data_IF_709944312770
#
_entry.id   IF_709944312770
#
_cell.length_a   1.000
_cell.length_b   1.000
_cell.length_c   1.000
_cell.angle_alpha   90.00
_cell.angle_beta   90.00
_cell.angle_gamma   90.00
#
_symmetry.space_group_name_H-M   'P 1'
#
loop_
_entity.id
_entity.type
_entity.pdbx_description
1 polymer ?
#
# COMPACT_ATOMS: atom_id res chain seq x y z
N UNK A 1 -19.25 -12.32 13.31
CA UNK A 1 -18.46 -10.65 12.64
C UNK A 1 -17.57 -10.54 12.17
N UNK A 2 -16.37 -11.50 12.76
CA UNK A 2 -15.07 -10.98 12.28
C UNK A 2 -14.67 -12.27 10.81
N UNK A 3 -15.66 -13.03 10.49
CA UNK A 3 -15.49 -13.84 8.94
C UNK A 3 -16.12 -12.70 8.44
N UNK A 4 -17.04 -11.74 8.69
CA UNK A 4 -17.70 -11.03 7.82
C UNK A 4 -16.61 -10.11 7.13
N UNK A 5 -16.48 -9.47 7.94
CA UNK A 5 -14.96 -8.20 8.23
C UNK A 5 -14.23 -8.74 7.45
N UNK A 6 -13.29 -10.09 7.71
CA UNK A 6 -12.53 -10.81 6.94
C UNK A 6 -12.91 -10.72 5.21
N UNK A 7 -14.31 -11.48 5.34
CA UNK A 7 -15.07 -11.43 3.64
C UNK A 7 -14.56 -9.98 2.97
N UNK A 8 -15.24 -9.10 3.60
CA UNK A 8 -15.36 -7.50 2.99
C UNK A 8 -13.66 -7.17 2.59
N UNK A 9 -13.38 -7.61 3.60
CA UNK A 9 -11.54 -6.89 2.93
C UNK A 9 -10.64 -7.98 2.41
N UNK A 10 -11.01 -9.29 2.01
CA UNK A 10 -10.78 -9.88 1.08
C UNK A 10 -11.18 -9.48 -0.49
N UNK A 11 -12.39 -8.84 -0.75
CA UNK A 11 -13.46 -8.84 -1.38
C UNK A 11 -12.50 -6.88 -1.81
N UNK A 12 -12.03 -6.21 -0.78
CA UNK A 12 -11.42 -5.07 -1.67
C UNK A 12 -10.05 -5.38 -2.04
N UNK A 13 -9.41 -6.23 -0.74
CA UNK A 13 -7.92 -6.72 -1.83
C UNK A 13 -7.80 -7.27 -3.13
N UNK A 14 -8.90 -8.11 -3.47
CA UNK A 14 -9.03 -8.54 -4.43
C UNK A 14 -9.60 -7.86 -5.90
N UNK A 15 -10.29 -6.56 -5.06
CA UNK A 15 -10.58 -5.74 -6.36
C UNK A 15 -9.92 -5.41 -7.61
N UNK A 16 -10.10 -5.07 -8.78
CA UNK A 16 -9.36 -5.20 -9.81
C UNK A 16 -8.66 -3.33 -9.50
N UNK A 17 -9.25 -2.27 -8.63
CA UNK A 17 -8.36 -1.18 -8.34
C UNK A 17 -7.13 -1.71 -7.62
N UNK A 18 -7.77 -2.43 -6.72
CA UNK A 18 -6.17 -2.86 -5.70
C UNK A 18 -5.26 -3.31 -6.71
N UNK A 19 -5.66 -4.57 -7.10
CA UNK A 19 -4.43 -5.28 -8.23
C UNK A 19 -3.87 -4.30 -8.96
N UNK A 20 -4.53 -3.31 -9.44
CA UNK A 20 -4.18 -2.31 -10.61
C UNK A 20 -2.79 -1.01 -9.52
N UNK A 21 -3.30 -1.21 -8.50
CA UNK A 21 -2.32 0.24 -7.51
C UNK A 21 -1.47 -0.63 -7.13
N UNK A 22 -1.54 -1.73 -6.26
CA UNK A 22 -0.20 -2.68 -6.24
C UNK A 22 0.56 -3.23 -7.37
N UNK A 23 0.10 -3.59 -8.80
CA UNK A 23 0.90 -3.58 -9.76
C UNK A 23 1.80 -2.25 -10.58
N UNK A 24 1.09 -1.19 -10.15
CA UNK A 24 1.36 0.24 -10.49
C UNK A 24 2.73 0.41 -9.73
N UNK A 25 2.29 0.35 -8.30
CA UNK A 25 3.20 0.50 -7.26
C UNK A 25 4.94 0.02 -7.31
N UNK A 26 4.49 -1.69 -7.74
CA UNK A 26 5.48 -2.49 -7.43
C UNK A 26 6.48 -2.09 -9.28
N UNK A 27 5.68 -2.14 -10.07
CA UNK A 27 6.31 -1.21 -11.34
C UNK A 27 7.21 -0.03 -11.62
N UNK A 28 6.73 0.70 -10.63
CA UNK A 28 7.21 2.51 -10.07
C UNK A 28 8.31 1.91 -9.54
N UNK A 29 8.34 1.04 -8.45
CA UNK A 29 9.71 0.83 -7.07
C UNK A 29 10.82 -0.06 -8.36
N UNK A 30 10.44 -1.11 -9.13
CA UNK A 30 11.23 -1.47 -10.22
C UNK A 30 12.33 -0.71 -10.56
N UNK A 31 12.41 0.61 -11.42
CA UNK A 31 13.57 1.00 -11.62
C UNK A 31 13.78 2.27 -10.99
N UNK A 32 13.15 2.59 -9.69
CA UNK A 32 13.65 3.65 -8.83
C UNK A 32 13.54 2.82 -6.82
N UNK A 33 14.90 1.75 -6.96
CA UNK A 33 14.74 1.33 -5.47
C UNK A 33 15.17 2.62 -4.45
N UNK A 34 14.50 1.83 -3.34
CA UNK A 34 15.45 3.15 -2.36
C UNK A 34 15.08 4.23 -2.20
N UNK A 35 16.44 5.22 -1.92
CA UNK A 35 16.19 6.50 -1.45
C UNK A 35 15.88 7.16 -2.86
N UNK A 36 16.01 6.66 -3.93
CA UNK A 36 15.65 7.37 -5.53
C UNK A 36 14.34 7.47 -5.72
N UNK A 37 13.21 6.41 -4.94
CA UNK A 37 11.69 6.30 -5.35
C UNK A 37 11.20 7.59 -4.39
N UNK A 38 11.84 8.60 -3.86
CA UNK A 38 11.34 9.48 -3.58
C UNK A 38 11.05 10.99 -4.52
N UNK A 39 12.25 11.04 -4.91
CA UNK A 39 12.39 12.50 -5.86
C UNK A 39 11.88 11.75 -6.90
N UNK A 40 11.66 10.90 -7.66
CA UNK A 40 10.81 10.21 -8.74
C UNK A 40 9.50 10.27 -8.50
N UNK A 41 9.25 9.86 -7.26
CA UNK A 41 7.72 9.87 -7.22
C UNK A 41 7.31 11.81 -7.25
N UNK A 42 8.10 12.45 -6.39
CA UNK A 42 7.85 14.14 -6.38
C UNK A 42 7.96 14.18 -7.85
N UNK A 43 8.55 13.81 -8.71
CA UNK A 43 8.59 14.44 -10.21
C UNK A 43 7.24 13.68 -11.15
N UNK A 44 7.09 12.60 -10.73
CA UNK A 44 5.79 11.97 -11.04
C UNK A 44 4.26 12.69 -10.47
N UNK A 45 4.14 13.10 -9.01
CA UNK A 45 3.08 13.93 -8.77
C UNK A 45 3.32 15.25 -9.36
N UNK A 46 4.33 16.53 -9.56
CA UNK A 46 4.40 16.93 -10.42
C UNK A 46 3.50 17.31 -11.50
N UNK A 47 4.32 16.28 -12.37
CA UNK A 47 3.51 16.01 -13.70
C UNK A 47 1.98 15.36 -13.30
N UNK A 48 1.47 14.80 -12.76
CA UNK A 48 0.02 14.67 -12.56
C UNK A 48 -0.89 15.63 -12.31
N UNK A 49 0.07 16.42 -11.20
CA UNK A 49 -1.10 17.49 -10.55
C UNK A 49 -0.77 18.51 -12.06
N UNK A 50 -0.25 18.99 -12.72
CA UNK A 50 -0.44 19.77 -13.95
C UNK A 50 -1.53 19.14 -14.90
N UNK A 51 -0.97 18.17 -14.93
CA UNK A 51 -2.00 17.20 -16.11
C UNK A 51 -3.80 17.27 -15.67
N UNK A 52 -3.75 17.00 -14.25
CA UNK A 52 -5.10 17.39 -13.44
C UNK A 52 -5.68 18.71 -13.57
N UNK A 53 -5.26 19.97 -13.33
CA UNK A 53 -5.40 21.19 -13.42
C UNK A 53 -5.91 21.38 -15.06
N UNK A 54 -5.16 21.34 -16.21
CA UNK A 54 -5.51 21.04 -17.55
C UNK A 54 -6.36 20.15 -17.77
N UNK A 55 -6.72 19.46 -16.96
CA UNK A 55 -8.15 18.18 -18.15
C UNK A 55 -9.23 18.87 -17.52
N UNK A 56 -10.06 18.06 -18.71
CA UNK A 56 -11.77 18.70 -18.80
C UNK A 56 -12.37 18.29 -17.59
N UNK A 57 -13.04 18.96 -16.57
CA UNK A 57 -14.04 18.53 -15.80
C UNK A 57 -14.44 16.88 -15.92
N UNK A 58 -15.12 16.43 -17.07
CA UNK A 58 -15.57 15.04 -17.54
C UNK A 58 -14.28 13.88 -16.80
N UNK A 59 -12.98 13.95 -17.32
CA UNK A 59 -12.25 13.44 -17.32
C UNK A 59 -11.44 12.90 -15.82
N UNK A 60 -11.59 14.53 -14.86
CA UNK A 60 -10.38 14.99 -14.04
C UNK A 60 -10.94 13.40 -13.06
N UNK A 61 -11.62 12.82 -12.63
CA UNK A 61 -11.69 11.92 -11.59
C UNK A 61 -11.09 10.51 -11.98
N UNK A 62 -11.08 10.36 -13.66
CA UNK A 62 -10.75 9.14 -14.39
C UNK A 62 -9.07 9.27 -14.46
N UNK A 63 -8.27 10.53 -14.17
CA UNK A 63 -7.23 11.50 -14.02
C UNK A 63 -6.88 10.92 -12.81
N UNK A 64 -7.49 11.07 -11.77
CA UNK A 64 -6.98 11.24 -10.44
C UNK A 64 -6.99 9.67 -10.04
N UNK A 65 -8.02 8.74 -10.29
CA UNK A 65 -7.63 7.26 -10.14
C UNK A 65 -6.32 6.70 -10.48
N UNK A 66 -5.97 7.32 -12.06
CA UNK A 66 -5.05 6.99 -12.65
C UNK A 66 -3.27 7.01 -12.21
N UNK A 67 -3.51 8.46 -11.24
CA UNK A 67 -1.80 8.85 -10.64
C UNK A 67 -1.27 7.97 -9.62
N UNK A 68 0.11 7.60 -9.43
CA UNK A 68 0.77 7.21 -8.96
C UNK A 68 0.34 7.37 -7.22
N UNK A 69 -0.40 8.90 -6.99
CA UNK A 69 -0.47 9.11 -5.97
C UNK A 69 -1.99 9.05 -5.21
N UNK A 70 -2.57 8.49 -6.25
CA UNK A 70 -4.09 8.08 -5.36
C UNK A 70 -4.05 6.63 -5.15
N UNK A 71 -3.02 5.85 -6.16
CA UNK A 71 -3.13 3.89 -5.95
C UNK A 71 -1.85 4.15 -4.54
N UNK A 72 -1.04 5.02 -4.37
CA UNK A 72 -0.06 4.72 -3.09
C UNK A 72 -1.09 5.11 -1.77
N UNK A 73 -2.06 6.07 -1.81
CA UNK A 73 -2.56 6.42 -0.76
C UNK A 73 -3.77 5.49 -0.61
N UNK A 74 -4.70 4.56 -1.85
CA UNK A 74 -5.23 3.39 -1.57
C UNK A 74 -4.38 2.13 -1.14
N UNK A 75 -3.34 1.98 -1.63
CA UNK A 75 -2.94 1.00 -0.74
C UNK A 75 -2.00 1.14 0.65
N UNK A 76 -1.67 1.86 1.14
CA UNK A 76 -1.10 2.79 2.39
C UNK A 76 -2.70 2.92 3.72
N UNK A 77 -3.61 3.07 2.61
CA UNK A 77 -5.04 3.60 4.16
C UNK A 77 -5.33 1.46 3.69
N UNK A 78 -5.45 1.03 2.96
CA UNK A 78 -5.87 -0.31 3.11
C UNK A 78 -5.01 -1.06 3.97
N UNK A 79 -3.89 -1.34 4.28
CA UNK A 79 -2.84 -1.64 4.91
C UNK A 79 -3.03 -1.02 6.36
N UNK A 80 -3.21 0.01 6.51
CA UNK A 80 -3.27 0.73 7.69
C UNK A 80 -4.22 0.72 8.58
N UNK A 81 -5.46 0.24 7.56
CA UNK A 81 -6.79 -0.27 7.97
C UNK A 81 -6.65 -1.67 8.75
N UNK A 82 -6.39 -2.54 7.52
CA UNK A 82 -5.73 -4.09 8.18
C UNK A 82 -4.67 -3.97 9.41
N UNK A 83 -3.79 -3.11 9.29
CA UNK A 83 -2.97 -3.65 10.84
C UNK A 83 -3.78 -2.62 12.29
N UNK A 84 -4.65 -1.46 11.96
CA UNK A 84 -5.06 -1.40 13.15
C UNK A 84 -6.07 -2.42 13.47
N UNK A 85 -7.14 -3.06 12.63
CA UNK A 85 -7.97 -4.25 13.00
C UNK A 85 -7.17 -5.50 13.76
N UNK A 86 -6.67 -5.24 13.93
CA UNK A 86 -4.82 -6.48 14.13
C UNK A 86 -4.75 -5.88 15.31
N UNK A 87 -4.26 -4.70 15.28
CA UNK A 87 -3.54 -4.48 16.75
C UNK A 87 -5.02 -3.78 17.98
N UNK A 88 -6.02 -3.57 17.28
CA UNK A 88 -7.33 -3.67 17.85
C UNK A 88 -7.75 -4.86 18.42
N UNK A 89 -7.05 -6.31 17.77
CA UNK A 89 -7.58 -7.41 18.20
C UNK A 89 -9.33 -7.83 17.60
N UNK A 90 -9.29 -6.67 16.86
CA UNK A 90 -10.79 -7.11 16.07
C UNK A 90 -10.83 -8.28 15.32
N UNK A 91 -9.41 -8.43 14.16
CA UNK A 91 -9.14 -9.51 13.09
C UNK A 91 -7.53 -10.33 14.39
N UNK A 92 -8.19 -11.30 14.72
CA UNK A 92 -6.81 -11.78 15.22
C UNK A 92 -5.98 -12.61 15.04
N UNK A 93 -4.69 -12.19 14.78
CA UNK A 93 -3.14 -12.53 13.97
C UNK A 93 -3.47 -13.91 13.49
N UNK A 94 -3.91 -14.86 14.20
CA UNK A 94 -3.69 -16.54 13.53
C UNK A 94 -5.22 -15.92 12.44
N UNK A 95 -6.27 -15.31 12.23
CA UNK A 95 -6.63 -15.55 11.30
C UNK A 95 -6.38 -14.54 10.38
N UNK A 96 -5.96 -13.80 10.60
CA UNK A 96 -5.23 -12.63 9.29
C UNK A 96 -4.08 -13.36 8.42
N UNK A 97 -2.99 -14.13 9.00
CA UNK A 97 -2.10 -14.77 8.36
C UNK A 97 -2.36 -15.97 7.65
N UNK A 98 -3.51 -16.52 7.85
CA UNK A 98 -4.45 -17.06 7.07
C UNK A 98 -4.60 -17.05 5.58
N UNK A 99 -4.62 -16.00 5.70
CA UNK A 99 -5.13 -15.10 4.04
C UNK A 99 -3.88 -14.28 3.86
N UNK A 100 -2.98 -13.90 4.30
CA UNK A 100 -1.77 -13.32 4.19
C UNK A 100 -0.35 -13.89 4.29
N UNK A 101 0.28 -13.70 3.47
CA UNK A 101 1.77 -14.46 3.99
C UNK A 101 2.46 -13.34 3.63
N UNK A 102 4.20 -13.74 3.97
CA UNK A 102 4.91 -12.93 3.82
C UNK A 102 5.34 -11.34 2.45
N UNK A 103 5.08 -13.07 1.46
CA UNK A 103 5.12 -11.76 0.06
C UNK A 103 3.96 -11.36 -0.17
N UNK A 104 2.68 -11.64 0.15
CA UNK A 104 1.51 -10.67 -0.19
C UNK A 104 1.81 -9.73 0.75
N UNK A 105 2.38 -9.28 1.36
CA UNK A 105 2.98 -8.19 2.37
C UNK A 105 4.14 -7.50 2.13
N UNK A 106 5.14 -8.02 1.27
CA UNK A 106 6.03 -7.58 0.80
C UNK A 106 6.10 -5.80 0.20
N UNK A 107 5.15 -5.55 -0.50
CA UNK A 107 5.23 -4.07 -0.75
C UNK A 107 5.30 -2.85 0.32
N UNK A 108 4.89 -3.72 1.18
CA UNK A 108 5.19 -2.76 2.92
C UNK A 108 6.37 -2.56 3.15
N UNK A 109 7.23 -3.11 3.48
CA UNK A 109 8.81 -3.32 3.72
C UNK A 109 9.34 -2.72 2.53
N UNK A 110 9.24 -3.75 1.38
CA UNK A 110 9.57 -2.97 0.04
C UNK A 110 9.01 -1.10 -0.97
N UNK A 111 8.25 -0.81 -0.66
CA UNK A 111 7.18 0.23 -1.38
C UNK A 111 6.41 1.13 -0.35
N UNK A 112 6.05 1.26 0.48
CA UNK A 112 5.11 1.74 0.93
C UNK A 112 5.95 2.32 2.19
N UNK A 113 7.08 1.72 2.78
CA UNK A 113 7.47 1.77 3.87
C UNK A 113 8.68 3.30 3.59
N UNK A 114 9.80 2.85 2.48
CA UNK A 114 10.29 3.99 1.79
C UNK A 114 9.51 5.13 1.24
N UNK A 115 8.63 5.14 0.50
CA UNK A 115 7.85 6.17 0.12
C UNK A 115 7.29 7.01 1.43
N UNK A 116 6.92 6.64 2.12
CA UNK A 116 5.69 7.12 3.75
C UNK A 116 7.35 8.18 4.37
N UNK A 117 8.63 7.68 4.76
CA UNK A 117 9.06 8.12 5.21
C UNK A 117 9.94 8.96 4.34
N UNK A 118 10.01 8.97 3.11
CA UNK A 118 10.64 10.24 2.58
C UNK A 118 10.02 11.08 1.89
N UNK A 119 8.32 10.76 1.73
CA UNK A 119 7.27 11.88 2.30
C UNK A 119 7.27 12.18 3.15
N UNK A 120 7.70 11.86 4.67
CA UNK A 120 7.72 12.40 5.64
C UNK A 120 8.96 13.58 6.24
N UNK A 121 10.04 13.02 5.35
CA UNK A 121 11.25 14.27 5.33
C UNK A 121 10.66 15.35 4.61
N UNK A 122 10.68 15.19 3.46
CA UNK A 122 10.37 16.06 2.41
C UNK A 122 9.56 17.12 3.34
N UNK A 123 8.53 16.83 3.82
CA UNK A 123 7.21 17.49 4.34
C UNK A 123 8.14 17.97 5.93
N UNK A 124 8.60 17.81 5.99
CA UNK A 124 9.46 18.01 7.44
C UNK A 124 8.49 17.33 8.75
N UNK A 125 7.46 16.78 8.53
CA UNK A 125 6.89 15.98 9.40
C UNK A 125 7.16 15.07 10.64
N UNK A 126 8.64 14.63 9.48
CA UNK A 126 8.69 12.72 10.08
C UNK A 126 7.85 11.68 9.73
N UNK A 127 8.65 10.19 10.29
CA UNK A 127 8.00 9.35 10.24
C UNK A 127 6.48 8.84 10.29
N UNK A 128 6.03 8.98 9.62
CA UNK A 128 4.22 8.84 9.94
C UNK A 128 4.08 7.77 10.94
N UNK A 129 3.13 8.12 12.18
CA UNK A 129 3.06 6.84 13.27
C UNK A 129 2.38 5.40 12.89
N UNK A 130 1.27 5.46 11.34
CA UNK A 130 1.34 4.36 10.95
C UNK A 130 2.24 3.59 10.61
N UNK A 131 3.64 3.72 10.52
CA UNK A 131 4.73 2.90 9.99
C UNK A 131 5.07 1.82 10.57
N UNK A 132 5.60 2.07 12.16
CA UNK A 132 5.50 0.91 13.12
C UNK A 132 4.72 0.12 12.95
N UNK A 133 3.17 0.37 12.76
CA UNK A 133 2.19 -0.58 12.37
C UNK A 133 2.50 -1.40 11.81
N UNK A 134 2.37 -0.31 10.27
CA UNK A 134 2.84 -1.79 8.89
C UNK A 134 3.54 -2.56 9.27
N UNK A 135 4.87 -2.19 9.66
CA UNK A 135 5.95 -2.61 9.76
C UNK A 135 5.81 -4.25 10.74
N UNK A 136 4.92 -3.82 11.69
CA UNK A 136 5.14 -5.26 12.59
C UNK A 136 3.96 -5.97 11.83
N UNK A 137 3.10 -5.58 11.16
CA UNK A 137 1.90 -6.55 10.21
C UNK A 137 2.85 -7.76 9.24
N UNK A 138 3.80 -6.68 8.40
CA UNK A 138 4.68 -7.80 7.81
C UNK A 138 5.85 -8.60 8.88
N UNK A 139 6.45 -7.96 9.46
CA UNK A 139 6.97 -9.17 10.55
C UNK A 139 6.63 -10.19 11.27
N UNK A 140 5.69 -9.63 11.50
CA UNK A 140 5.07 -11.27 12.03
C UNK A 140 4.32 -11.71 11.04
N UNK A 141 4.15 -11.75 10.34
CA UNK A 141 3.64 -12.46 8.80
C UNK A 141 4.51 -14.01 9.02
N UNK A 142 3.88 -15.30 8.60
CA UNK A 142 4.29 -16.68 8.54
C UNK A 142 5.36 -16.52 7.19
N UNK A 143 6.69 -16.75 6.77
CA UNK A 143 7.36 -16.83 5.74
C UNK A 143 6.68 -18.04 5.09
N UNK A 144 6.56 -17.87 3.08
CA UNK A 144 5.18 -19.18 3.16
C UNK A 144 6.53 -20.14 3.04
N UNK A 145 5.71 -21.23 3.97
CA UNK A 145 6.37 -22.93 4.08
C UNK A 145 6.42 -23.36 2.40
N UNK A 146 7.51 -23.15 1.74
CA UNK A 146 7.36 -23.56 0.22
C UNK A 146 6.60 -24.97 0.34
N UNK A 147 5.58 -24.76 -0.03
CA UNK A 147 4.71 -25.87 -0.19
C UNK A 147 5.59 -26.95 -0.39
N UNK A 148 5.73 -28.26 0.80
CA UNK A 148 6.32 -29.17 1.20
C UNK A 148 5.98 -30.19 -0.31
N UNK A 149 6.65 -30.49 -1.24
CA UNK A 149 6.83 -31.55 -2.16
C UNK A 149 5.80 -32.53 -1.74
N UNK A 150 4.54 -32.68 -1.98
CA UNK A 150 3.55 -33.92 -1.50
C UNK A 150 3.57 -34.42 -2.89
#
# INVERSE_FOLDING_TARGET
>A
MAQQALMSILLEYRSAEMMDAVKTLWEFRRPHPGESMATEYEEVRKKDDIAWRNADPAARLALIAGTLHYKRRLVSHFYAYLAHLVDLKILPTKVFHKSWAKADLEVIPQVLVPLERALGSALAVGDPAVLPTLQRLYENAPEVQALAKR
#
